data_IF_202098920375
#
_entry.id   IF_202098920375
#
_cell.length_a   1.000
_cell.length_b   1.000
_cell.length_c   1.000
_cell.angle_alpha   90.00
_cell.angle_beta   90.00
_cell.angle_gamma   90.00
#
_symmetry.space_group_name_H-M   'P 1'
#
loop_
_entity.id
_entity.type
_entity.pdbx_description
1 polymer ?
#
# COMPACT_ATOMS: atom_id res chain seq x y z
N UNK A 1 9.07 -2.08 -8.23
CA UNK A 1 7.10 -1.44 -7.93
C UNK A 1 7.09 -0.07 -7.51
N UNK A 2 6.18 1.08 -8.29
CA UNK A 2 5.98 1.77 -7.96
C UNK A 2 5.35 1.87 -6.62
N UNK A 3 4.30 1.11 -5.73
CA UNK A 3 4.12 1.63 -4.76
C UNK A 3 5.21 1.52 -3.95
N UNK A 4 6.01 0.50 -3.66
CA UNK A 4 6.75 0.07 -2.73
C UNK A 4 7.93 1.23 -2.79
N UNK A 5 8.47 2.03 -4.26
CA UNK A 5 9.53 2.81 -4.28
C UNK A 5 8.90 4.28 -3.69
N UNK A 6 7.29 4.50 -3.87
CA UNK A 6 7.02 5.50 -3.36
C UNK A 6 6.51 5.38 -1.59
N UNK A 7 6.34 4.41 -1.44
CA UNK A 7 6.61 4.10 0.42
C UNK A 7 7.47 4.49 0.93
N UNK A 8 8.48 4.11 -0.06
CA UNK A 8 9.99 4.12 1.23
C UNK A 8 10.40 5.62 0.72
N UNK A 9 10.04 5.87 0.02
CA UNK A 9 9.93 7.71 0.18
C UNK A 9 9.62 8.54 1.56
N UNK A 10 8.88 7.80 2.13
CA UNK A 10 8.65 8.51 3.52
C UNK A 10 8.98 8.02 4.57
N UNK A 11 9.33 8.27 5.35
CA UNK A 11 9.83 7.92 6.77
C UNK A 11 8.76 6.71 7.64
N UNK A 12 7.28 7.23 7.47
CA UNK A 12 6.57 6.83 8.39
C UNK A 12 6.40 5.42 7.43
N UNK A 13 5.93 4.70 8.87
CA UNK A 13 5.82 3.29 8.90
C UNK A 13 4.57 2.96 7.45
N UNK A 14 4.59 2.03 6.93
CA UNK A 14 3.12 2.02 5.60
C UNK A 14 2.78 0.65 5.79
N UNK A 15 1.87 0.31 5.93
CA UNK A 15 1.02 -1.18 5.98
C UNK A 15 -0.27 -1.00 4.59
N UNK A 16 -1.06 -2.10 4.69
CA UNK A 16 -1.33 -2.83 3.72
C UNK A 16 -2.32 -3.63 4.14
N UNK A 17 -3.46 -3.51 4.50
CA UNK A 17 -4.12 -4.59 4.62
C UNK A 17 -5.33 -4.79 3.74
N UNK A 18 -5.94 -5.90 3.64
CA UNK A 18 -7.38 -6.05 2.97
C UNK A 18 -8.82 -5.78 3.64
N UNK A 19 -9.79 -5.14 2.99
CA UNK A 19 -10.79 -5.37 3.95
C UNK A 19 -12.19 -6.09 3.90
N UNK A 20 -11.83 -7.05 3.16
CA UNK A 20 -12.98 -8.27 2.69
C UNK A 20 -12.66 -9.66 3.09
N UNK A 21 -13.29 -10.54 3.45
CA UNK A 21 -12.50 -11.77 3.96
C UNK A 21 -11.88 -12.00 5.05
N UNK A 22 -11.22 -12.73 4.57
CA UNK A 22 -9.25 -13.11 5.65
C UNK A 22 -8.88 -11.93 5.33
N UNK A 23 -9.00 -10.96 6.45
CA UNK A 23 -7.33 -10.32 6.11
C UNK A 23 -5.86 -10.64 6.32
N UNK A 24 -5.20 -9.55 5.27
CA UNK A 24 -4.27 -10.55 4.49
C UNK A 24 -3.30 -8.90 5.08
N UNK A 25 -2.68 -8.63 5.67
CA UNK A 25 -1.93 -7.75 5.92
C UNK A 25 -0.27 -7.80 5.40
N UNK A 26 0.04 -6.29 5.11
CA UNK A 26 1.59 -6.44 4.15
C UNK A 26 2.20 -4.97 4.22
N UNK A 27 3.26 -5.52 4.55
CA UNK A 27 4.64 -4.41 4.45
C UNK A 27 4.10 -3.73 3.35
N UNK A 28 3.83 -2.28 3.43
CA UNK A 28 3.88 -1.29 2.08
C UNK A 28 5.44 -1.05 1.53
N UNK A 29 5.92 -1.28 2.47
CA UNK A 29 7.89 -1.12 1.86
C UNK A 29 8.23 -2.31 1.38
N UNK A 30 7.51 -3.39 1.47
CA UNK A 30 8.40 -4.82 1.18
C UNK A 30 7.62 -4.99 -0.26
N UNK A 31 8.24 -5.16 -1.06
CA UNK A 31 8.06 -5.50 -2.89
C UNK A 31 7.35 -7.05 -2.71
N UNK A 32 7.85 -8.36 -1.84
CA UNK A 32 7.37 -9.39 -1.57
C UNK A 32 6.49 -9.66 -0.92
N UNK A 33 5.64 -8.53 -0.35
CA UNK A 33 4.82 -8.86 0.52
C UNK A 33 3.51 -8.28 -0.14
N UNK A 34 3.87 -6.78 -1.28
CA UNK A 34 2.61 -6.25 -1.65
C UNK A 34 2.76 -6.98 -3.29
N UNK A 35 3.61 -7.63 -3.82
CA UNK A 35 3.14 -8.78 -4.82
C UNK A 35 2.63 -9.40 -4.48
N UNK A 36 2.60 -10.04 -3.58
CA UNK A 36 1.48 -10.94 -2.76
C UNK A 36 -0.34 -10.66 -2.99
N UNK A 37 -0.02 -9.54 -1.99
CA UNK A 37 -1.26 -8.69 -1.59
C UNK A 37 -1.53 -8.44 -2.71
N UNK A 38 -1.34 -7.65 -4.46
CA UNK A 38 -1.40 -7.28 -5.44
C UNK A 38 -2.37 -8.56 -6.45
N UNK A 39 -1.58 -9.81 -6.39
CA UNK A 39 -2.13 -10.98 -6.34
C UNK A 39 -3.66 -11.30 -5.88
N UNK A 40 -4.23 -10.62 -5.13
CA UNK A 40 -5.66 -10.92 -4.94
C UNK A 40 -6.62 -9.75 -5.60
N UNK A 41 -7.25 -10.18 -6.68
CA UNK A 41 -7.84 -9.19 -7.20
C UNK A 41 -9.26 -9.32 -6.19
N UNK A 42 -10.18 -8.02 -6.96
CA UNK A 42 -11.13 -7.38 -6.54
C UNK A 42 -11.44 -7.29 -5.17
N UNK A 43 -10.60 -7.22 -4.36
CA UNK A 43 -10.33 -7.03 -2.66
C UNK A 43 -9.91 -5.47 -2.50
N UNK A 44 -10.75 -4.78 -1.69
CA UNK A 44 -10.97 -3.55 -1.22
C UNK A 44 -9.36 -3.55 -0.26
N UNK A 45 -8.38 -2.31 -0.50
CA UNK A 45 -7.09 -2.69 0.16
C UNK A 45 -7.23 -1.20 1.11
N UNK A 46 -6.85 -1.29 2.37
CA UNK A 46 -6.52 -0.39 3.25
C UNK A 46 -5.15 0.32 3.54
N UNK A 47 -4.59 1.01 3.53
CA UNK A 47 -3.26 2.01 3.87
C UNK A 47 -3.56 2.72 4.96
N UNK A 48 -2.53 2.08 5.51
CA UNK A 48 -2.56 2.48 7.02
C UNK A 48 -0.92 3.11 6.92
N UNK A 49 -0.40 4.32 7.88
CA UNK A 49 0.80 4.78 7.65
C UNK A 49 1.14 5.49 9.17
N UNK A 50 1.81 5.34 9.84
CA UNK A 50 2.15 5.75 11.35
C UNK A 50 3.63 6.18 11.14
N UNK A 51 3.55 7.77 11.77
CA UNK A 51 4.93 8.44 11.83
C UNK A 51 4.64 10.30 11.39
N UNK A 52 5.61 10.74 11.08
CA UNK A 52 5.44 12.26 11.11
C UNK A 52 5.27 12.56 9.65
N UNK A 53 5.17 12.10 8.68
CA UNK A 53 4.48 12.06 7.65
C UNK A 53 3.51 11.45 6.79
N UNK A 54 3.17 11.06 8.24
CA UNK A 54 1.99 9.49 7.28
C UNK A 54 0.70 10.15 6.74
N UNK A 55 0.08 11.34 6.82
CA UNK A 55 -1.09 12.15 6.06
C UNK A 55 -0.75 12.12 5.02
N UNK A 56 0.56 12.52 4.34
CA UNK A 56 1.10 12.89 3.38
C UNK A 56 1.44 11.01 2.43
N UNK A 57 1.93 10.41 3.27
CA UNK A 57 1.87 8.82 2.72
C UNK A 57 1.14 8.20 2.21
N UNK A 58 -0.20 8.76 3.23
CA UNK A 58 -1.69 8.23 2.67
C UNK A 58 -1.97 8.09 1.54
N UNK A 59 -2.58 10.06 1.60
CA UNK A 59 -2.50 10.43 0.21
C UNK A 59 -2.42 9.63 -0.87
N UNK A 60 -0.90 9.86 -0.90
CA UNK A 60 -0.42 9.65 -2.55
C UNK A 60 -0.24 8.38 -2.48
N UNK A 61 -0.41 7.48 -1.56
CA UNK A 61 -0.09 5.99 -1.92
C UNK A 61 -1.48 5.40 -2.07
N UNK A 62 -2.64 6.24 -1.66
CA UNK A 62 -4.05 5.75 -2.28
C UNK A 62 -4.15 6.56 -3.54
N UNK A 63 -3.87 7.15 -4.02
CA UNK A 63 -3.82 8.03 -5.55
C UNK A 63 -3.44 6.69 -6.40
N UNK A 64 -2.10 6.53 -5.99
CA UNK A 64 -1.28 5.42 -6.34
C UNK A 64 -2.08 4.25 -6.80
N UNK A 65 -3.31 4.01 -5.58
CA UNK A 65 -3.44 2.52 -5.75
C UNK A 65 -5.04 2.48 -6.49
N UNK A 66 -5.56 3.36 -6.62
CA UNK A 66 -6.61 4.07 -7.38
C UNK A 66 -6.39 4.56 -8.93
N UNK A 67 -4.96 4.70 -9.17
CA UNK A 67 -4.78 4.70 -10.21
C UNK A 67 -4.17 2.84 -10.92
N UNK A 68 -3.98 2.19 -10.19
CA UNK A 68 -3.98 0.67 -10.55
C UNK A 68 -2.76 0.42 -10.22
N UNK A 69 -1.83 0.78 -8.92
CA UNK A 69 -0.70 0.71 -8.57
C UNK A 69 0.20 1.79 -9.85
N UNK A 70 -0.08 2.45 -10.80
CA UNK A 70 0.86 3.00 -10.96
C UNK A 70 1.31 2.22 -12.85
N UNK A 71 0.46 1.21 -12.91
CA UNK A 71 0.53 0.02 -14.56
C UNK A 71 -0.91 1.27 -15.12
N UNK A 72 -0.35 1.25 -16.24
CA UNK A 72 -0.90 1.64 -17.19
C UNK A 72 -1.80 0.63 -18.20
#
# INVERSE_FOLDING_TARGET
>A
MQFVDLANRFQSQVRVDTCSGERVQADGKSVMQMIILAAIEGTKLRITADGGDAQAAVDMLAGLVESGFGDD
#
